data_IF_479938133997
#
_entry.id   IF_479938133997
#
_cell.length_a   1.000
_cell.length_b   1.000
_cell.length_c   1.000
_cell.angle_alpha   90.00
_cell.angle_beta   90.00
_cell.angle_gamma   90.00
#
_symmetry.space_group_name_H-M   'P 1'
#
loop_
_entity.id
_entity.type
_entity.pdbx_description
1 polymer ?
#
# COMPACT_ATOMS: atom_id res chain seq x y z
N UNK A 1 -7.06 -3.15 -8.14
CA UNK A 1 -6.37 -2.03 -7.99
C UNK A 1 -4.38 -3.16 -7.94
N UNK A 2 -4.03 -2.61 -8.20
CA UNK A 2 -2.32 -2.99 -8.54
C UNK A 2 -1.98 -3.69 -7.67
N UNK A 3 -2.29 -3.52 -6.36
CA UNK A 3 -2.08 -4.25 -5.30
C UNK A 3 -2.29 -5.93 -5.58
N UNK A 4 -3.54 -6.03 -6.36
CA UNK A 4 -3.70 -7.57 -6.76
C UNK A 4 -3.39 -8.14 -7.48
N UNK A 5 -2.06 -7.31 -8.62
CA UNK A 5 -1.64 -8.07 -9.73
C UNK A 5 -0.32 -8.08 -9.20
N UNK A 6 0.22 -7.44 -7.79
CA UNK A 6 1.37 -7.85 -7.43
C UNK A 6 2.27 -6.40 -8.71
N UNK A 7 1.98 -5.54 -9.52
CA UNK A 7 2.29 -5.30 -10.71
C UNK A 7 2.55 -3.69 -10.04
N UNK A 8 2.83 -3.15 -9.04
CA UNK A 8 3.23 -2.28 -7.90
C UNK A 8 4.46 -1.83 -7.67
N UNK A 9 4.87 -0.10 -7.17
CA UNK A 9 6.18 -0.17 -7.43
C UNK A 9 6.81 -0.95 -5.94
N UNK A 10 6.95 -1.61 -5.13
CA UNK A 10 7.52 -2.40 -4.45
C UNK A 10 8.50 -3.49 -5.11
N UNK A 11 9.55 -3.25 -4.00
CA UNK A 11 10.82 -4.09 -4.49
C UNK A 11 10.88 -4.95 -5.09
N UNK A 12 9.96 -5.90 -4.62
CA UNK A 12 9.57 -7.57 -5.66
C UNK A 12 9.09 -7.08 -6.84
N UNK A 13 8.23 -6.08 -7.55
CA UNK A 13 8.26 -6.05 -8.81
C UNK A 13 9.19 -5.49 -9.28
N UNK A 14 9.67 -4.32 -8.73
CA UNK A 14 10.90 -3.90 -9.52
C UNK A 14 12.02 -4.13 -9.87
N UNK A 15 12.77 -5.06 -8.91
CA UNK A 15 13.61 -6.24 -8.94
C UNK A 15 12.88 -6.86 -10.14
N UNK A 16 11.66 -7.66 -10.45
CA UNK A 16 11.65 -8.46 -11.28
C UNK A 16 11.74 -7.82 -13.03
N UNK A 17 11.33 -6.62 -12.93
CA UNK A 17 11.70 -5.95 -14.03
C UNK A 17 13.06 -5.00 -14.13
N UNK A 18 14.33 -5.15 -13.37
CA UNK A 18 15.67 -4.13 -13.27
C UNK A 18 15.60 -3.04 -13.22
N UNK A 19 14.26 -3.05 -12.45
CA UNK A 19 14.73 -0.97 -11.77
C UNK A 19 14.89 -1.10 -10.73
N UNK A 20 14.99 -2.38 -9.44
CA UNK A 20 16.24 -2.41 -8.35
C UNK A 20 17.17 -3.34 -8.46
N UNK A 21 18.26 -3.30 -7.92
CA UNK A 21 18.65 -4.53 -7.46
C UNK A 21 18.69 -5.61 -6.70
N UNK A 22 18.00 -5.23 -5.66
CA UNK A 22 17.21 -6.23 -4.26
C UNK A 22 16.00 -6.25 -4.80
N UNK A 23 14.97 -7.19 -4.67
CA UNK A 23 13.64 -7.17 -3.92
C UNK A 23 13.66 -7.61 -2.54
N UNK A 24 14.52 -7.47 -1.63
CA UNK A 24 14.64 -7.55 -0.57
C UNK A 24 13.90 -6.12 0.17
N UNK A 25 13.14 -6.27 1.05
CA UNK A 25 12.27 -5.33 1.89
C UNK A 25 13.36 -4.47 3.14
N UNK A 26 13.36 -3.48 3.39
CA UNK A 26 14.23 -2.76 4.28
C UNK A 26 14.49 -3.08 5.52
N UNK A 27 13.48 -4.17 6.53
CA UNK A 27 13.29 -4.65 7.34
C UNK A 27 13.84 -5.76 7.64
N UNK A 28 14.66 -6.35 6.68
CA UNK A 28 15.47 -7.80 6.24
C UNK A 28 14.57 -8.96 7.09
N UNK A 29 13.75 -9.06 7.00
CA UNK A 29 12.45 -10.48 6.71
C UNK A 29 11.93 -11.16 5.79
N UNK A 30 12.15 -10.50 4.41
CA UNK A 30 12.02 -11.13 3.56
C UNK A 30 12.22 -10.26 2.27
N UNK A 31 11.31 -10.43 1.23
CA UNK A 31 11.29 -9.65 -0.46
C UNK A 31 9.92 -8.74 0.56
N UNK A 32 10.28 -7.88 -0.55
CA UNK A 32 9.24 -6.42 -0.61
C UNK A 32 8.04 -6.60 -1.12
N UNK A 33 7.00 -7.77 -1.10
CA UNK A 33 6.22 -7.94 -2.01
C UNK A 33 4.99 -7.68 -0.93
N UNK A 34 3.91 -7.49 -1.38
CA UNK A 34 2.31 -7.30 -1.14
C UNK A 34 1.41 -7.70 0.13
N UNK A 35 1.93 -8.95 -0.20
CA UNK A 35 2.01 -10.05 1.04
C UNK A 35 2.47 -9.61 2.51
N UNK A 36 4.33 -9.31 2.19
CA UNK A 36 4.98 -8.72 3.26
C UNK A 36 4.34 -7.17 3.95
N UNK A 37 4.28 -6.65 2.96
CA UNK A 37 3.96 -5.31 3.52
C UNK A 37 2.59 -5.02 4.30
N UNK A 38 2.16 -5.63 3.64
CA UNK A 38 -0.01 -5.48 4.06
C UNK A 38 0.53 -6.48 4.91
N UNK A 39 0.87 -7.47 5.67
CA UNK A 39 0.71 -8.48 6.65
C UNK A 39 1.47 -8.89 7.52
N UNK A 40 3.05 -8.59 7.06
CA UNK A 40 4.07 -9.09 7.82
C UNK A 40 5.02 -8.60 8.34
N UNK A 41 5.44 -7.11 7.90
CA UNK A 41 6.72 -6.14 7.80
C UNK A 41 6.95 -5.36 9.31
N UNK A 42 6.97 -5.65 9.90
CA UNK A 42 7.34 -4.92 11.35
C UNK A 42 7.55 -3.60 11.11
N UNK A 43 8.26 -2.67 10.10
CA UNK A 43 8.00 -1.56 9.97
C UNK A 43 6.99 -0.77 9.64
N UNK A 44 5.60 -1.55 9.79
CA UNK A 44 4.52 -0.81 9.59
C UNK A 44 3.97 -1.31 10.16
N UNK A 45 3.65 -1.49 11.53
CA UNK A 45 3.32 -2.37 12.94
C UNK A 45 1.94 -1.25 13.02
N UNK A 46 2.26 -0.04 13.02
CA UNK A 46 0.91 1.14 13.78
C UNK A 46 0.81 1.28 12.05
N UNK A 47 0.55 1.69 11.03
CA UNK A 47 -0.04 1.48 10.36
C UNK A 47 -1.17 0.47 10.04
N UNK A 48 -0.52 -0.29 10.18
CA UNK A 48 -1.71 -1.82 10.05
C UNK A 48 -2.59 -1.75 10.93
N UNK A 49 -2.01 -1.82 12.50
CA UNK A 49 -3.39 -1.49 13.92
C UNK A 49 -4.09 -0.54 13.16
N UNK A 50 -3.85 0.65 12.28
CA UNK A 50 -4.80 1.52 12.68
C UNK A 50 -5.74 1.11 10.62
N UNK A 51 -5.18 0.37 9.83
CA UNK A 51 -6.32 -0.44 8.87
C UNK A 51 -6.65 -1.47 9.51
N UNK A 52 -6.43 -2.41 10.16
CA UNK A 52 -7.21 -3.32 11.16
C UNK A 52 -8.05 -3.00 11.61
N UNK A 53 -7.97 -2.06 12.81
CA UNK A 53 -9.15 -0.77 12.90
C UNK A 53 -10.11 -0.55 12.07
N UNK A 54 -9.85 0.18 11.35
CA UNK A 54 -10.72 0.41 10.12
C UNK A 54 -11.61 -0.58 9.62
N UNK A 55 -10.79 -1.36 9.12
CA UNK A 55 -11.65 -2.79 8.91
C UNK A 55 -12.38 -3.60 9.72
N UNK A 56 -12.35 -3.86 10.45
CA UNK A 56 -13.08 -4.19 11.85
C UNK A 56 -14.17 -3.52 11.72
N UNK A 57 -14.07 -1.95 11.68
CA UNK A 57 -15.20 -0.88 12.00
C UNK A 57 -16.07 -1.39 10.84
N UNK A 58 -15.77 -1.77 9.70
CA UNK A 58 -16.64 -2.19 8.64
C UNK A 58 -16.95 -3.43 8.09
N UNK A 59 -17.03 -4.54 9.21
CA UNK A 59 -17.03 -6.27 9.57
C UNK A 59 -15.89 -6.89 8.36
N UNK A 60 -15.33 -6.25 8.14
CA UNK A 60 -14.36 -6.78 6.45
C UNK A 60 -13.36 -7.67 7.40
N UNK A 61 -12.62 -8.73 7.46
CA UNK A 61 -11.43 -9.85 7.29
C UNK A 61 -10.48 -8.89 7.32
N UNK A 62 -9.58 -8.95 8.17
CA UNK A 62 -7.81 -8.84 8.10
C UNK A 62 -7.46 -10.18 7.34
N UNK A 63 -7.80 -10.44 6.13
CA UNK A 63 -7.20 -11.90 5.44
C UNK A 63 -6.82 -10.90 4.10
N UNK A 64 -5.63 -11.19 3.35
CA UNK A 64 -4.96 -11.21 2.05
C UNK A 64 -6.35 -11.10 1.49
N UNK A 65 -6.95 -12.17 0.47
CA UNK A 65 -7.95 -12.24 -0.37
C UNK A 65 -9.08 -10.83 -0.29
N UNK A 66 -9.27 -10.73 1.09
CA UNK A 66 -10.51 -9.88 1.55
C UNK A 66 -10.13 -8.44 1.22
N UNK A 67 -8.71 -8.22 1.82
CA UNK A 67 -8.09 -6.94 1.64
C UNK A 67 -7.95 -6.45 -0.02
N UNK A 68 -8.08 -7.36 -0.63
CA UNK A 68 -7.83 -7.06 -2.25
C UNK A 68 -8.66 -7.27 -3.01
N UNK A 69 -9.50 -7.68 -2.93
CA UNK A 69 -11.10 -8.14 -3.68
C UNK A 69 -12.15 -7.28 -3.16
N UNK A 70 -12.23 -6.93 -1.95
CA UNK A 70 -13.42 -6.44 -1.79
C UNK A 70 -13.76 -4.64 -1.88
N UNK A 71 -14.38 -4.13 -2.58
CA UNK A 71 -14.83 -3.17 -3.14
C UNK A 71 -14.53 -1.77 -2.00
N UNK A 72 -14.72 -2.47 -0.37
CA UNK A 72 -14.96 -1.66 0.50
C UNK A 72 -13.70 -1.28 1.59
N UNK A 73 -12.65 -2.34 1.32
CA UNK A 73 -11.33 -2.62 1.43
C UNK A 73 -10.26 -1.56 0.64
N UNK A 74 -11.10 -0.94 -0.48
CA UNK A 74 -9.95 -0.27 -1.42
C UNK A 74 -9.41 0.88 -0.93
N UNK A 75 -10.16 1.43 0.03
CA UNK A 75 -9.46 2.84 0.61
C UNK A 75 -9.19 2.84 1.48
N UNK A 76 -9.46 2.07 2.43
CA UNK A 76 -8.48 1.41 3.46
C UNK A 76 -7.30 0.90 3.41
N UNK A 77 -7.11 0.18 2.86
CA UNK A 77 -5.48 -0.57 1.95
C UNK A 77 -5.13 0.42 1.61
N UNK A 78 -5.65 1.15 0.53
CA UNK A 78 -5.11 2.72 -0.37
C UNK A 78 -4.23 3.42 1.03
N UNK A 79 -4.95 4.43 1.64
CA UNK A 79 -4.38 4.87 2.66
C UNK A 79 -3.04 4.29 3.43
N UNK A 80 -3.65 2.93 4.24
CA UNK A 80 -1.98 1.95 4.36
C UNK A 80 -1.05 2.34 3.44
N UNK A 81 -1.28 1.84 2.14
CA UNK A 81 0.34 1.96 1.77
C UNK A 81 0.68 3.55 1.53
N UNK A 82 -0.40 4.79 1.47
CA UNK A 82 0.01 6.00 1.79
C UNK A 82 1.05 6.28 2.97
N UNK A 83 -0.14 5.56 4.07
CA UNK A 83 0.97 5.97 5.44
C UNK A 83 2.18 5.58 5.63
N UNK A 84 2.58 4.54 4.59
CA UNK A 84 3.68 3.96 5.09
C UNK A 84 4.75 4.74 4.42
N UNK A 85 4.58 5.50 3.32
CA UNK A 85 6.01 6.35 2.53
C UNK A 85 6.31 5.16 2.11
N UNK A 86 5.82 3.76 1.44
CA UNK A 86 6.49 2.86 0.61
C UNK A 86 6.75 3.10 -0.82
N UNK A 87 5.79 3.91 -1.06
CA UNK A 87 5.08 4.54 -2.87
C UNK A 87 5.92 5.92 -2.96
N UNK A 88 6.71 6.38 -1.77
CA UNK A 88 7.17 7.57 -2.04
C UNK A 88 7.83 8.05 -3.17
N UNK A 89 8.55 7.15 -4.39
CA UNK A 89 8.50 7.39 -5.43
C UNK A 89 7.56 8.34 -6.39
N UNK A 90 6.68 8.17 -6.21
CA UNK A 90 4.97 8.76 -6.78
C UNK A 90 4.92 9.64 -5.98
N UNK A 91 5.68 10.37 -4.82
CA UNK A 91 4.79 11.57 -3.92
C UNK A 91 5.38 13.02 -4.54
N UNK A 92 6.29 12.37 -5.27
CA UNK A 92 6.88 13.82 -6.53
C UNK A 92 6.51 13.87 -7.81
N UNK A 93 5.34 12.82 -8.06
CA UNK A 93 4.58 13.11 -9.05
C UNK A 93 2.99 13.92 -9.06
N UNK A 94 2.55 14.47 -9.49
CA UNK A 94 1.32 15.52 -9.59
C UNK A 94 0.21 14.92 -8.58
N UNK A 95 -0.18 16.18 -7.86
CA UNK A 95 -1.14 15.47 -6.82
C UNK A 95 -2.25 15.18 -8.11
N UNK A 96 -2.31 15.01 -8.98
CA UNK A 96 -3.56 14.41 -10.11
C UNK A 96 -3.54 13.06 -9.76
N UNK A 97 -2.43 12.66 -9.79
CA UNK A 97 -2.42 11.10 -9.84
C UNK A 97 -2.46 10.53 -8.52
N UNK A 98 -2.71 11.38 -7.45
CA UNK A 98 -2.80 10.59 -6.46
C UNK A 98 -4.33 10.92 -6.44
N UNK A 99 -5.06 11.28 -7.06
CA UNK A 99 -6.81 11.89 -7.06
C UNK A 99 -7.21 12.40 -5.56
N UNK A 100 -6.03 13.74 -5.28
CA UNK A 100 -6.54 14.48 -4.37
C UNK A 100 -6.37 15.66 -4.83
N UNK A 101 -8.15 15.57 -5.80
CA UNK A 101 -8.39 17.09 -6.04
C UNK A 101 -8.24 18.33 -5.13
N UNK A 102 -7.50 19.40 -5.48
CA UNK A 102 -7.57 20.26 -4.73
C UNK A 102 -8.82 20.79 -4.69
N UNK A 103 -9.67 21.21 -3.28
CA UNK A 103 -10.65 21.69 -3.69
C UNK A 103 -10.49 23.63 -3.28
N UNK A 104 -10.50 24.01 -5.22
CA UNK A 104 -10.60 25.43 -5.07
C UNK A 104 -11.90 26.11 -4.29
N UNK A 105 -11.50 26.59 -3.52
CA UNK A 105 -11.94 27.76 -2.43
C UNK A 105 -12.72 28.72 -3.10
N UNK A 106 -13.51 28.71 -3.91
CA UNK A 106 -13.95 30.12 -4.88
C UNK A 106 -14.28 30.89 -3.90
N UNK A 107 -13.42 32.42 -4.17
CA UNK A 107 -13.79 34.07 -3.53
C UNK A 107 -14.82 34.45 -4.33
#
# INVERSE_FOLDING_TARGET
MQLRTGRIGLGAYLARINRRDSARCDCDLGNQTVAHVLLECPLHIEERVRMRNALSGQGISFRRDDLLTRPEAREIVAGFMVETGILTQFLGTDTAALGMEAVEEKS
#
